data_IF_219047034964
#
_entry.id   IF_219047034964
#
_cell.length_a   1.000
_cell.length_b   1.000
_cell.length_c   1.000
_cell.angle_alpha   90.00
_cell.angle_beta   90.00
_cell.angle_gamma   90.00
#
_symmetry.space_group_name_H-M   'P 1'
#
loop_
_entity.id
_entity.type
_entity.pdbx_description
1 polymer ?
#
# COMPACT_ATOMS: atom_id res chain seq x y z
N UNK A 1 -28.72 -11.61 9.41
CA UNK A 1 -27.42 -11.07 10.28
C UNK A 1 -26.33 -11.85 9.69
N UNK A 2 -25.99 -13.20 9.70
CA UNK A 2 -25.09 -13.60 9.30
C UNK A 2 -24.64 -12.81 7.88
N UNK A 3 -25.26 -12.60 6.99
CA UNK A 3 -24.69 -12.11 5.47
C UNK A 3 -24.29 -10.63 6.13
N UNK A 4 -24.67 -9.87 6.67
CA UNK A 4 -24.19 -8.96 6.42
C UNK A 4 -23.26 -8.77 7.20
N UNK A 5 -23.29 -9.04 8.11
CA UNK A 5 -21.49 -9.78 9.27
C UNK A 5 -20.56 -10.08 8.35
N UNK A 6 -20.70 -11.13 7.80
CA UNK A 6 -20.03 -11.68 6.50
C UNK A 6 -19.50 -10.81 5.51
N UNK A 7 -20.75 -9.78 5.04
CA UNK A 7 -20.01 -9.11 3.85
C UNK A 7 -19.18 -7.72 4.91
N UNK A 8 -19.80 -7.26 6.06
CA UNK A 8 -18.90 -6.57 6.93
C UNK A 8 -17.01 -6.89 6.77
N UNK A 9 -16.97 -8.03 7.14
CA UNK A 9 -15.72 -8.72 7.48
C UNK A 9 -14.78 -8.35 6.39
N UNK A 10 -15.56 -8.69 5.22
CA UNK A 10 -15.08 -9.39 3.86
C UNK A 10 -15.05 -7.63 3.12
N UNK A 11 -15.48 -6.96 3.58
CA UNK A 11 -15.06 -5.26 3.06
C UNK A 11 -14.03 -4.75 4.13
N UNK A 12 -14.26 -4.89 5.07
CA UNK A 12 -12.90 -4.76 6.26
C UNK A 12 -11.69 -5.62 5.98
N UNK A 13 -11.31 -6.30 5.11
CA UNK A 13 -10.21 -7.21 4.80
C UNK A 13 -10.20 -6.59 3.69
N UNK A 14 -10.57 -6.44 2.33
CA UNK A 14 -10.55 -5.99 1.29
C UNK A 14 -9.78 -4.82 1.48
N UNK A 15 -10.36 -3.57 2.45
CA UNK A 15 -10.28 -2.56 3.02
C UNK A 15 -8.18 -2.09 3.65
N UNK A 16 -8.33 -2.84 4.10
CA UNK A 16 -7.28 -3.48 5.22
C UNK A 16 -5.93 -3.99 4.21
N UNK A 17 -6.08 -4.40 2.98
CA UNK A 17 -5.23 -4.76 2.09
C UNK A 17 -4.61 -3.29 1.15
N UNK A 18 -6.15 -2.57 0.50
CA UNK A 18 -5.71 -1.30 0.25
C UNK A 18 -5.30 -0.63 0.75
N UNK A 19 -5.39 -0.54 2.42
CA UNK A 19 -4.93 0.20 3.23
C UNK A 19 -3.19 0.18 3.23
N UNK A 20 -2.86 -1.13 3.61
CA UNK A 20 -1.07 -1.26 3.49
C UNK A 20 -1.16 -1.10 2.14
N UNK A 21 -1.48 -1.10 1.01
CA UNK A 21 -0.59 -0.75 -0.36
C UNK A 21 -0.91 0.54 -0.39
N UNK A 22 -1.94 1.31 0.50
CA UNK A 22 -1.82 2.67 -0.22
C UNK A 22 -1.10 3.44 0.95
N UNK A 23 -0.81 2.91 2.59
CA UNK A 23 -0.08 3.82 3.08
C UNK A 23 1.14 3.87 2.80
N UNK A 24 2.04 3.01 1.95
CA UNK A 24 3.03 3.64 1.41
C UNK A 24 3.07 4.62 0.60
N UNK A 25 2.00 4.66 -0.50
CA UNK A 25 1.74 5.85 -1.07
C UNK A 25 1.61 7.06 -0.83
N UNK A 26 0.86 6.54 0.24
CA UNK A 26 0.20 8.00 0.99
C UNK A 26 1.40 8.88 1.38
N UNK A 27 2.46 7.99 1.68
CA UNK A 27 3.50 8.70 2.30
C UNK A 27 5.03 9.29 1.22
N UNK A 28 4.89 8.29 0.25
CA UNK A 28 5.71 8.77 -1.34
C UNK A 28 5.02 10.20 -1.79
N UNK A 29 3.92 9.45 -1.92
CA UNK A 29 3.16 10.76 -2.94
C UNK A 29 2.14 11.58 -2.15
N UNK A 30 2.06 11.88 -1.27
CA UNK A 30 1.39 13.07 -0.38
C UNK A 30 1.99 13.81 0.52
N UNK A 31 3.91 13.05 0.80
CA UNK A 31 5.07 13.92 0.93
C UNK A 31 5.94 14.53 0.02
N UNK A 32 6.16 14.09 -0.94
CA UNK A 32 7.18 14.44 -2.10
C UNK A 32 5.92 14.98 -3.31
N UNK A 33 5.29 14.84 -3.42
CA UNK A 33 4.02 15.22 -5.04
C UNK A 33 4.99 14.33 -5.81
N UNK A 34 5.40 13.17 -5.58
CA UNK A 34 5.77 12.49 -6.54
C UNK A 34 4.74 11.18 -7.19
N UNK A 35 4.31 10.97 -8.14
CA UNK A 35 4.07 10.12 -8.52
C UNK A 35 4.25 8.59 -9.07
N UNK A 36 4.47 8.06 -8.29
CA UNK A 36 5.39 6.75 -8.37
C UNK A 36 4.95 5.30 -8.95
N UNK A 37 5.05 5.12 -10.22
CA UNK A 37 4.12 3.75 -10.78
C UNK A 37 4.77 2.71 -10.61
N UNK A 38 5.77 2.62 -10.03
CA UNK A 38 7.00 1.61 -10.04
C UNK A 38 6.57 0.99 -8.33
N UNK A 39 5.46 1.62 -7.75
CA UNK A 39 4.56 1.56 -6.63
C UNK A 39 4.34 -0.03 -6.12
N UNK A 40 3.30 -0.38 -6.80
CA UNK A 40 2.75 -1.92 -7.53
C UNK A 40 4.60 -2.85 -7.46
N UNK A 41 5.17 -2.54 -8.15
CA UNK A 41 6.37 -3.54 -8.14
C UNK A 41 6.94 -3.79 -6.79
N UNK A 42 6.83 -3.11 -5.99
CA UNK A 42 7.10 -3.21 -4.50
C UNK A 42 6.48 -4.31 -3.48
N UNK A 43 5.26 -4.44 -4.03
CA UNK A 43 4.35 -5.02 -3.74
C UNK A 43 4.42 -6.65 -4.30
N UNK A 44 4.83 -6.37 -5.48
CA UNK A 44 4.95 -7.87 -5.89
C UNK A 44 6.45 -8.41 -5.50
N UNK A 45 7.40 -7.52 -5.11
CA UNK A 45 8.60 -8.01 -4.71
C UNK A 45 8.64 -8.33 -3.84
N UNK A 46 7.72 -8.26 -2.49
CA UNK A 46 7.24 -8.65 -0.98
C UNK A 46 6.51 -9.23 -1.30
N UNK A 47 5.60 -9.84 -2.41
CA UNK A 47 4.98 -11.14 -2.37
C UNK A 47 5.95 -12.49 -3.21
N UNK A 48 6.90 -11.86 -3.74
CA UNK A 48 7.70 -13.07 -4.24
C UNK A 48 8.65 -13.26 -3.23
N UNK A 49 9.20 -12.57 -1.76
CA UNK A 49 9.86 -12.46 -1.01
C UNK A 49 9.64 -13.69 0.15
N UNK A 50 7.81 -13.75 -0.10
CA UNK A 50 7.48 -14.56 1.12
C UNK A 50 7.78 -15.83 0.03
N UNK A 51 7.15 -16.16 -1.25
CA UNK A 51 7.32 -17.21 -1.79
C UNK A 51 9.00 -18.06 -1.41
N UNK A 52 10.09 -17.07 -1.92
CA UNK A 52 11.53 -17.77 -1.93
C UNK A 52 11.76 -17.58 -0.37
N UNK A 53 11.39 -16.79 0.60
CA UNK A 53 11.45 -17.27 2.04
C UNK A 53 10.89 -18.70 2.62
N UNK A 54 9.65 -18.80 2.29
CA UNK A 54 9.63 -19.84 2.03
C UNK A 54 9.71 -21.33 1.47
N UNK A 55 10.70 -21.35 0.24
CA UNK A 55 11.49 -22.35 0.11
C UNK A 55 12.53 -22.55 0.90
N UNK A 56 12.78 -21.74 1.31
CA UNK A 56 14.03 -22.04 2.93
C UNK A 56 13.82 -22.09 4.06
N UNK A 57 12.55 -21.79 4.39
CA UNK A 57 11.74 -22.21 5.96
C UNK A 57 10.87 -23.13 5.67
N UNK A 58 10.54 -24.23 5.99
CA UNK A 58 9.78 -25.20 5.78
C UNK A 58 8.87 -24.79 6.49
N UNK A 59 9.00 -24.62 7.58
CA UNK A 59 7.77 -23.69 8.85
C UNK A 59 6.80 -22.74 7.91
N UNK A 60 5.95 -23.02 7.99
CA UNK A 60 4.86 -21.95 6.81
C UNK A 60 4.72 -20.45 8.36
N UNK A 61 4.76 -21.04 9.29
CA UNK A 61 4.53 -19.89 10.57
C UNK A 61 5.95 -18.97 10.92
N UNK A 62 7.01 -19.65 10.73
CA UNK A 62 8.34 -18.88 10.80
C UNK A 62 8.69 -18.16 9.16
N UNK A 63 8.34 -19.01 8.42
CA UNK A 63 8.68 -18.31 7.37
C UNK A 63 7.57 -16.97 6.70
N UNK A 64 6.24 -17.11 7.43
CA UNK A 64 5.39 -15.78 7.30
C UNK A 64 6.26 -14.52 8.16
N UNK A 65 6.40 -14.62 9.22
CA UNK A 65 6.93 -13.84 10.03
C UNK A 65 8.77 -13.44 9.27
N UNK A 66 9.38 -13.97 9.39
CA UNK A 66 10.53 -13.52 8.19
C UNK A 66 10.46 -12.71 6.99
N UNK A 67 9.28 -13.30 6.81
CA UNK A 67 8.73 -12.79 4.98
C UNK A 67 7.75 -11.67 5.27
N UNK A 68 7.44 -11.35 6.61
CA UNK A 68 7.14 -10.02 6.63
C UNK A 68 8.63 -8.58 6.87
N UNK A 69 9.20 -9.62 7.19
CA UNK A 69 10.38 -8.29 7.98
C UNK A 69 10.99 -8.57 6.71
N UNK A 70 11.38 -9.69 5.90
CA UNK A 70 12.16 -9.42 4.91
C UNK A 70 11.66 -8.69 3.72
N UNK A 71 10.12 -9.06 3.54
CA UNK A 71 9.49 -8.11 2.42
C UNK A 71 9.55 -6.82 2.53
N UNK A 72 9.31 -6.48 3.96
CA UNK A 72 9.46 -4.98 4.18
C UNK A 72 11.02 -4.40 3.83
N UNK A 73 12.05 -4.87 3.92
CA UNK A 73 13.08 -4.64 3.90
C UNK A 73 13.95 -4.31 2.17
N UNK A 74 12.95 -5.49 1.55
CA UNK A 74 13.27 -6.14 -0.17
C UNK A 74 12.67 -4.44 -0.74
N UNK A 75 11.39 -4.34 -0.30
CA UNK A 75 10.58 -3.37 -0.53
C UNK A 75 11.15 -1.76 -0.19
N UNK A 76 11.48 -1.84 0.80
CA UNK A 76 12.14 -0.49 1.34
C UNK A 76 13.36 0.01 0.51
N UNK A 77 14.47 -1.12 0.64
CA UNK A 77 15.65 -0.89 -0.47
C UNK A 77 15.55 -0.04 -1.90
N UNK A 78 14.83 -1.57 -2.56
CA UNK A 78 14.40 -0.80 -3.63
C UNK A 78 13.23 0.45 -3.90
N UNK A 79 12.53 0.88 -2.63
CA UNK A 79 12.12 2.30 -3.04
C UNK A 79 13.61 3.01 -2.58
N UNK A 80 14.11 2.94 -2.21
CA UNK A 80 15.69 3.51 -2.26
C UNK A 80 16.27 3.87 -3.27
N UNK A 81 16.53 2.72 -3.88
CA UNK A 81 17.09 2.42 -4.84
C UNK A 81 16.77 3.44 -6.22
N UNK A 82 15.52 3.30 -6.62
CA UNK A 82 14.61 4.01 -7.57
C UNK A 82 14.60 5.70 -6.91
N UNK A 83 14.74 5.69 -5.80
CA UNK A 83 14.68 7.52 -5.52
C UNK A 83 16.25 7.68 -5.60
N UNK A 84 17.41 7.17 -4.80
CA UNK A 84 18.26 7.68 -5.29
C UNK A 84 19.33 7.74 -7.01
N UNK A 85 18.48 7.12 -7.67
CA UNK A 85 19.14 6.56 -8.99
C UNK A 85 18.16 7.44 -9.74
N UNK A 86 17.07 7.82 -9.88
CA UNK A 86 16.20 8.35 -10.77
C UNK A 86 14.95 9.39 -10.07
N UNK A 87 14.77 8.77 -8.93
CA UNK A 87 13.24 10.32 -8.93
C UNK A 87 14.15 11.30 -8.15
N UNK A 88 14.91 10.91 -7.69
CA UNK A 88 16.03 12.46 -6.88
C UNK A 88 16.19 13.44 -7.93
N UNK A 89 16.45 13.22 -9.59
CA UNK A 89 16.89 13.73 -10.56
C UNK A 89 15.49 14.34 -11.15
N UNK A 90 14.05 14.10 -10.54
CA UNK A 90 12.87 14.18 -11.45
C UNK A 90 12.10 15.15 -10.91
N UNK A 91 12.18 15.53 -9.27
CA UNK A 91 11.47 16.05 -8.56
C UNK A 91 10.33 17.26 -8.59
N UNK A 92 10.88 18.25 -9.97
CA UNK A 92 10.20 19.02 -10.53
C UNK A 92 9.67 19.00 -11.43
N UNK A 93 9.56 17.32 -11.98
CA UNK A 93 9.12 16.98 -13.76
C UNK A 93 8.56 16.08 -13.18
N UNK A 94 7.11 16.01 -13.04
CA UNK A 94 6.01 15.29 -12.42
C UNK A 94 5.66 13.82 -13.51
N UNK A 95 5.22 14.68 -14.42
CA UNK A 95 4.61 13.67 -15.34
C UNK A 95 6.04 12.82 -16.50
N UNK A 96 7.37 13.56 -15.90
CA UNK A 96 8.57 12.45 -16.67
C UNK A 96 8.71 11.22 -15.70
N UNK A 97 8.13 11.78 -13.86
CA UNK A 97 8.86 10.91 -13.04
C UNK A 97 7.68 9.58 -13.06
N UNK A 98 6.53 9.96 -13.73
CA UNK A 98 5.42 9.10 -14.00
C UNK A 98 5.64 8.02 -15.16
N UNK A 99 6.44 8.50 -16.03
CA UNK A 99 6.61 7.98 -17.57
C UNK A 99 7.70 6.89 -16.91
N UNK A 100 8.83 7.51 -15.90
CA UNK A 100 10.18 6.82 -16.24
C UNK A 100 10.06 5.49 -15.10
N UNK A 101 9.16 5.56 -13.85
CA UNK A 101 8.59 4.88 -12.92
C UNK A 101 7.53 3.93 -13.36
N UNK A 102 6.88 4.30 -14.50
CA UNK A 102 5.76 3.25 -15.20
C UNK A 102 7.14 2.53 -16.23
N UNK A 103 7.79 2.58 -17.03
CA UNK A 103 9.10 1.99 -17.37
C UNK A 103 9.85 0.93 -16.56
N UNK A 104 10.36 1.36 -15.69
CA UNK A 104 10.69 1.10 -14.52
C UNK A 104 9.96 -0.32 -14.18
N UNK A 105 8.34 -0.03 -13.84
CA UNK A 105 7.81 -0.88 -13.59
C UNK A 105 7.64 -2.32 -14.00
N UNK A 106 7.86 -1.71 -15.73
CA UNK A 106 7.61 -2.81 -16.42
C UNK A 106 8.91 -3.66 -16.84
N UNK A 107 10.17 -3.08 -16.54
CA UNK A 107 11.18 -3.70 -16.40
C UNK A 107 11.57 -4.79 -15.29
N UNK A 108 10.73 -4.27 -14.13
CA UNK A 108 10.73 -5.24 -12.94
C UNK A 108 9.55 -6.03 -13.01
N UNK A 109 8.27 -6.23 -13.67
CA UNK A 109 7.60 -7.62 -13.80
C UNK A 109 8.38 -8.13 -14.95
N UNK A 110 9.08 -7.90 -16.11
CA UNK A 110 9.87 -8.20 -17.13
C UNK A 110 10.98 -9.28 -16.21
N UNK A 111 11.62 -8.52 -15.62
CA UNK A 111 12.47 -9.37 -14.84
C UNK A 111 12.09 -10.30 -13.37
N UNK A 112 10.85 -10.12 -12.91
CA UNK A 112 10.07 -11.37 -12.31
C UNK A 112 9.57 -12.49 -12.59
N UNK A 113 9.44 -12.41 -14.42
CA UNK A 113 8.98 -13.35 -15.08
C UNK A 113 9.99 -14.28 -15.57
N UNK A 114 10.98 -13.46 -15.64
CA UNK A 114 12.40 -14.04 -16.01
C UNK A 114 13.05 -14.94 -15.08
N UNK A 115 12.70 -14.36 -13.65
CA UNK A 115 13.58 -15.31 -12.67
C UNK A 115 12.03 -16.22 -12.46
N UNK A 116 10.67 -16.00 -12.08
CA UNK A 116 9.84 -16.62 -11.25
C UNK A 116 9.23 -17.81 -12.51
N UNK A 117 9.41 -16.86 -13.22
CA UNK A 117 8.08 -17.65 -14.80
C UNK A 117 7.01 -16.71 -14.74
N UNK A 118 6.15 -17.45 -15.55
CA UNK A 118 4.78 -16.63 -15.56
C UNK A 118 3.51 -16.98 -15.35
N UNK A 119 3.90 -18.20 -15.22
CA UNK A 119 2.64 -18.84 -14.08
C UNK A 119 2.67 -18.09 -12.68
N UNK A 120 1.54 -18.09 -12.16
CA UNK A 120 1.07 -17.73 -10.65
C UNK A 120 1.94 -18.65 -9.86
N UNK A 121 2.54 -18.47 -9.06
CA UNK A 121 2.47 -19.28 -7.45
C UNK A 121 2.18 -19.35 -6.28
N UNK A 122 2.21 -20.08 -5.42
CA UNK A 122 1.53 -19.39 -3.85
C UNK A 122 2.56 -19.86 -3.25
N UNK A 123 1.80 -19.53 -1.98
CA UNK A 123 2.76 -19.41 -0.41
C UNK A 123 1.37 -20.12 0.18
N UNK A 124 2.00 -20.97 1.36
CA UNK A 124 1.03 -21.91 1.53
C UNK A 124 0.94 -20.73 3.41
N UNK A 125 -0.16 -20.59 3.50
CA UNK A 125 -0.64 -20.21 4.93
C UNK A 125 -0.47 -20.73 6.07
N UNK A 126 0.03 -20.63 7.33
CA UNK A 126 0.20 -21.54 8.48
C UNK A 126 -0.93 -22.10 8.79
N UNK A 127 -1.07 -23.33 9.62
CA UNK A 127 -1.81 -24.17 9.65
C UNK A 127 -2.45 -23.22 11.03
N UNK A 128 -2.19 -22.21 12.15
CA UNK A 128 -2.47 -21.66 12.64
C UNK A 128 -3.77 -20.40 12.37
N UNK A 129 -3.48 -20.04 11.06
CA UNK A 129 -4.62 -19.19 10.18
C UNK A 129 -5.41 -19.77 9.24
N UNK A 130 -5.37 -21.07 9.36
CA UNK A 130 -6.36 -22.08 8.94
C UNK A 130 -7.52 -22.00 9.58
N UNK A 131 -8.91 -21.90 8.99
CA UNK A 131 -10.38 -22.34 9.21
C UNK A 131 -10.55 -20.63 9.55
N UNK A 132 -12.03 -20.70 10.20
CA UNK A 132 -12.71 -19.56 10.62
C UNK A 132 -12.67 -19.11 11.88
N UNK A 133 -12.91 -18.19 12.42
CA UNK A 133 -13.79 -17.84 14.13
C UNK A 133 -15.17 -17.24 13.56
N UNK A 134 -15.68 -17.79 14.15
CA UNK A 134 -17.65 -17.51 14.27
C UNK A 134 -17.27 -16.35 15.28
N UNK A 135 -18.38 -15.75 14.69
CA UNK A 135 -18.81 -14.00 14.76
C UNK A 135 -19.81 -13.54 14.68
N UNK A 136 -20.54 -13.55 15.56
CA UNK A 136 -21.87 -13.07 15.86
C UNK A 136 -22.68 -14.24 14.31
N UNK A 137 -22.23 -15.51 13.91
CA UNK A 137 -23.05 -16.49 13.39
C UNK A 137 -22.72 -16.47 11.95
N UNK A 138 -21.41 -15.70 11.79
CA UNK A 138 -20.56 -15.51 10.55
C UNK A 138 -19.52 -16.06 10.40
N UNK A 139 -18.81 -16.83 9.75
CA UNK A 139 -17.64 -17.68 9.92
C UNK A 139 -16.56 -16.44 9.12
N UNK A 140 -15.57 -16.36 10.01
CA UNK A 140 -14.79 -14.99 9.42
C UNK A 140 -13.43 -16.25 8.98
N UNK A 141 -12.74 -15.70 8.20
CA UNK A 141 -11.63 -16.44 8.12
C UNK A 141 -10.41 -16.20 8.87
N UNK A 142 -9.42 -16.41 9.82
CA UNK A 142 -8.52 -16.52 10.27
C UNK A 142 -7.27 -15.42 9.57
N UNK A 143 -7.29 -15.89 8.65
CA UNK A 143 -6.40 -14.86 7.22
C UNK A 143 -6.76 -13.48 7.31
N UNK A 144 -8.32 -13.16 7.06
CA UNK A 144 -8.51 -12.04 6.92
C UNK A 144 -8.32 -10.88 8.57
N UNK A 145 -8.59 -11.80 9.38
CA UNK A 145 -8.57 -11.29 10.47
C UNK A 145 -6.87 -10.87 10.79
N UNK A 146 -6.15 -11.79 10.51
CA UNK A 146 -4.69 -11.48 10.24
C UNK A 146 -4.18 -9.92 9.29
N UNK A 147 -4.84 -10.39 8.36
CA UNK A 147 -4.51 -9.11 7.76
C UNK A 147 -5.15 -7.92 8.46
N UNK A 148 -5.99 -7.62 8.62
CA UNK A 148 -7.12 -6.66 9.38
C UNK A 148 -6.01 -6.27 10.59
N UNK A 149 -5.40 -7.24 11.26
CA UNK A 149 -4.66 -6.83 12.76
C UNK A 149 -3.13 -6.12 12.09
N UNK A 150 -2.71 -6.94 11.25
CA UNK A 150 -1.40 -6.37 10.78
C UNK A 150 -1.55 -5.09 10.17
N UNK A 151 -2.71 -4.22 9.30
CA UNK A 151 -3.22 -3.19 8.75
C UNK A 151 -3.17 -2.07 9.82
N UNK A 152 -4.20 -2.24 11.02
CA UNK A 152 -4.02 -1.64 12.57
C UNK A 152 -2.30 -1.41 13.07
N UNK A 153 -1.68 -2.72 13.12
CA UNK A 153 -0.31 -2.21 13.30
C UNK A 153 0.42 -1.29 12.53
N UNK A 154 0.21 -1.36 11.39
CA UNK A 154 0.80 -0.83 10.74
C UNK A 154 1.01 0.60 10.21
N UNK A 155 -0.42 0.95 10.76
CA UNK A 155 -1.31 2.29 10.66
C UNK A 155 -0.77 3.22 12.09
N UNK A 156 -1.14 2.15 13.23
CA UNK A 156 -0.06 2.99 14.49
C UNK A 156 1.41 3.08 14.82
N UNK A 157 1.45 1.98 14.27
CA UNK A 157 3.47 1.88 13.83
C UNK A 157 3.34 3.47 13.53
N UNK A 158 3.30 3.59 12.01
CA UNK A 158 3.45 4.94 11.08
C UNK A 158 2.73 6.10 11.78
N UNK A 159 1.50 6.21 12.50
CA UNK A 159 1.18 7.46 13.29
C UNK A 159 2.50 7.91 14.41
N UNK A 160 2.40 6.65 14.97
CA UNK A 160 3.52 6.64 16.30
C UNK A 160 4.95 7.33 15.64
N UNK A 161 5.09 6.65 14.24
CA UNK A 161 6.64 6.78 14.24
C UNK A 161 6.77 8.60 13.86
N UNK A 162 5.27 8.55 13.06
CA UNK A 162 5.06 10.30 12.13
C UNK A 162 5.37 10.95 13.41
N UNK A 163 4.51 10.84 14.65
CA UNK A 163 3.88 11.81 15.98
C UNK A 163 4.80 11.78 16.85
N UNK A 164 5.31 11.15 17.07
CA UNK A 164 6.28 10.81 18.47
C UNK A 164 8.28 11.00 18.03
N UNK A 165 8.80 10.64 16.98
CA UNK A 165 9.99 10.15 16.55
C UNK A 165 10.15 11.91 15.74
N UNK A 166 11.76 11.41 16.24
CA UNK A 166 12.28 13.33 15.15
C UNK A 166 12.26 13.27 13.16
N UNK A 167 12.30 11.57 13.00
CA UNK A 167 11.97 11.67 11.67
C UNK A 167 10.30 12.31 11.36
N UNK A 168 9.32 12.20 11.90
CA UNK A 168 8.39 12.41 11.08
C UNK A 168 8.14 14.36 11.89
N UNK A 169 8.53 14.49 12.35
CA UNK A 169 9.22 16.29 12.54
C UNK A 169 9.76 16.58 11.20
N UNK A 170 10.77 15.77 10.69
CA UNK A 170 11.79 16.40 9.73
C UNK A 170 10.72 16.33 8.40
N UNK A 171 9.98 14.69 8.34
CA UNK A 171 8.97 14.95 7.11
C UNK A 171 8.27 16.10 7.21
N UNK A 172 7.74 16.24 8.03
CA UNK A 172 6.95 17.44 8.34
C UNK A 172 7.23 19.07 7.88
N UNK A 173 8.85 19.18 8.13
CA UNK A 173 9.42 19.78 7.88
C UNK A 173 9.70 20.57 6.50
N UNK A 174 10.18 19.23 5.44
CA UNK A 174 10.60 19.26 4.50
C UNK A 174 9.29 18.88 3.58
N UNK A 175 8.01 18.73 4.02
CA UNK A 175 7.03 19.19 3.02
C UNK A 175 6.16 20.13 3.30
N UNK A 176 6.84 21.22 4.81
CA UNK A 176 6.26 22.32 4.36
C UNK A 176 7.07 23.50 3.54
N UNK A 177 8.12 23.03 3.37
CA UNK A 177 9.05 24.05 3.07
C UNK A 177 10.15 23.69 2.74
N UNK A 178 10.55 23.16 1.76
CA UNK A 178 11.90 22.37 1.41
C UNK A 178 13.20 23.27 1.75
N UNK A 179 12.99 24.29 1.30
CA UNK A 179 14.25 25.25 1.43
C UNK A 179 14.20 25.83 2.45
N UNK A 180 13.21 25.93 2.78
CA UNK A 180 13.26 26.20 4.90
C UNK A 180 13.83 25.30 5.90
N UNK A 181 13.69 24.21 5.62
CA UNK A 181 13.63 22.78 6.34
C UNK A 181 15.32 22.98 6.02
N UNK A 182 15.78 23.26 5.03
CA UNK A 182 17.46 23.09 4.81
C UNK A 182 18.35 24.32 5.26
N UNK A 183 17.60 25.01 5.58
CA UNK A 183 18.57 26.35 6.12
C UNK A 183 18.50 26.34 7.37
N UNK A 184 17.51 25.41 8.10
CA UNK A 184 17.64 24.97 9.93
C UNK A 184 18.13 23.47 9.94
N UNK A 185 18.99 23.62 9.00
CA UNK A 185 19.91 22.11 9.12
C UNK A 185 19.21 20.59 9.34
N UNK A 186 18.03 20.44 8.54
CA UNK A 186 17.45 19.35 7.91
C UNK A 186 17.93 19.30 6.64
N UNK A 187 18.37 17.62 6.59
CA UNK A 187 18.77 17.31 5.39
C UNK A 187 17.43 16.60 4.68
N UNK A 188 16.97 17.34 3.25
CA UNK A 188 15.68 17.10 2.72
C UNK A 188 16.29 15.91 2.22
N UNK A 189 17.54 15.59 1.79
CA UNK A 189 18.14 14.53 1.16
C UNK A 189 17.31 12.89 1.79
N UNK A 190 18.09 13.18 3.16
CA UNK A 190 18.03 11.91 4.21
C UNK A 190 16.58 11.48 4.38
N UNK A 191 15.74 13.16 4.19
CA UNK A 191 14.52 12.54 4.83
C UNK A 191 13.55 12.11 3.42
N UNK A 192 14.44 11.86 2.10
CA UNK A 192 13.42 11.58 1.23
C UNK A 192 13.63 9.97 1.06
N UNK A 193 15.44 9.40 1.35
CA UNK A 193 15.39 8.27 1.24
C UNK A 193 14.60 7.41 2.11
N UNK A 194 14.57 8.32 3.41
CA UNK A 194 14.12 7.72 4.89
C UNK A 194 12.14 7.44 4.92
N UNK A 195 11.68 8.69 3.88
CA UNK A 195 9.83 8.47 3.62
C UNK A 195 10.08 7.13 2.44
N UNK A 196 10.85 6.87 1.50
CA UNK A 196 10.69 6.18 0.29
C UNK A 196 11.32 5.01 0.83
N UNK A 197 11.83 4.98 1.81
CA UNK A 197 12.34 3.51 1.87
C UNK A 197 11.06 2.97 3.14
N UNK A 198 10.59 3.77 3.86
CA UNK A 198 9.41 3.72 4.72
C UNK A 198 7.85 2.90 4.15
N UNK A 199 7.98 3.98 2.94
CA UNK A 199 6.57 3.77 2.01
C UNK A 199 6.77 2.69 0.90
N UNK A 200 7.68 2.07 0.41
CA UNK A 200 8.45 1.27 -0.23
C UNK A 200 8.04 -0.09 0.81
N UNK A 201 8.67 -0.08 1.97
CA UNK A 201 9.00 -1.03 2.41
C UNK A 201 7.01 -1.59 2.86
N UNK A 202 6.47 -0.56 3.28
CA UNK A 202 4.78 -1.42 3.18
C UNK A 202 4.54 -1.57 2.24
N UNK A 203 4.91 -1.81 1.14
CA UNK A 203 4.04 -2.02 -0.22
C UNK A 203 4.82 -3.49 -0.23
N UNK A 204 5.90 -3.39 0.46
CA UNK A 204 6.52 -4.75 0.21
C UNK A 204 5.80 -5.84 1.36
N UNK A 205 5.30 -5.35 1.96
CA UNK A 205 5.03 -5.98 3.30
C UNK A 205 3.15 -6.30 2.99
N UNK A 206 2.98 -5.29 2.66
CA UNK A 206 1.60 -5.47 1.72
C UNK A 206 1.29 -6.78 0.92
N UNK A 207 2.38 -6.50 0.00
CA UNK A 207 3.05 -7.89 -0.70
C UNK A 207 2.68 -9.22 -0.33
N UNK A 208 3.31 -9.30 1.51
CA UNK A 208 3.47 -10.54 2.06
C UNK A 208 1.94 -10.72 2.41
N UNK A 209 1.21 -9.75 3.03
CA UNK A 209 0.12 -10.32 2.91
C UNK A 209 -1.54 -10.37 2.05
N UNK A 210 -0.39 -10.32 1.00
CA UNK A 210 -1.55 -10.81 0.27
C UNK A 210 -1.22 -12.10 -0.33
N UNK A 211 -0.25 -13.06 -0.21
CA UNK A 211 -0.31 -14.04 -0.70
C UNK A 211 -0.94 -14.98 0.61
N UNK A 212 -1.47 -14.25 1.21
CA UNK A 212 -2.85 -15.18 2.41
C UNK A 212 -4.03 -15.30 1.89
N UNK A 213 -4.10 -14.81 0.73
CA UNK A 213 -5.36 -14.76 0.42
C UNK A 213 -5.51 -14.90 -1.31
N UNK A 214 -4.32 -15.04 -1.83
CA UNK A 214 -4.54 -15.11 -3.37
C UNK A 214 -2.66 -15.31 -3.97
N UNK A 215 -2.98 -16.10 -5.13
CA UNK A 215 -1.49 -16.34 -5.71
C UNK A 215 -0.87 -15.37 -5.85
N UNK A 216 0.66 -15.07 -6.34
CA UNK A 216 1.39 -14.19 -6.35
C UNK A 216 1.78 -14.01 -7.78
N UNK A 217 1.33 -12.87 -8.90
CA UNK A 217 2.01 -13.26 -10.40
C UNK A 217 2.85 -11.97 -10.24
N UNK A 218 3.80 -12.02 -11.44
CA UNK A 218 4.24 -10.84 -12.36
C UNK A 218 3.80 -9.67 -12.40
N UNK A 219 2.10 -9.68 -12.36
CA UNK A 219 1.55 -8.59 -12.28
C UNK A 219 0.68 -8.14 -11.14
N UNK A 220 0.51 -8.79 -10.56
CA UNK A 220 -0.37 -8.63 -8.73
C UNK A 220 -0.23 -7.04 -8.73
N UNK A 221 1.04 -6.52 -8.24
CA UNK A 221 1.33 -5.37 -7.64
C UNK A 221 0.46 -3.98 -8.83
N UNK A 222 0.38 -4.48 -10.12
CA UNK A 222 -0.05 -3.15 -10.78
C UNK A 222 -1.60 -3.32 -10.60
N UNK A 223 -2.13 -4.39 -10.68
CA UNK A 223 -3.87 -4.51 -9.84
C UNK A 223 -4.03 -3.84 -8.86
N UNK A 224 -3.20 -3.87 -7.71
CA UNK A 224 -3.85 -3.20 -6.59
C UNK A 224 -3.20 -1.63 -6.37
N UNK A 225 -1.86 -1.17 -7.59
CA UNK A 225 -1.34 0.19 -7.49
C UNK A 225 -3.01 1.19 -7.42
N UNK A 226 -3.51 0.44 -8.41
CA UNK A 226 -4.90 1.49 -8.98
C UNK A 226 -5.32 1.77 -7.76
N UNK A 227 -5.96 1.05 -7.82
CA UNK A 227 -6.79 0.62 -6.17
C UNK A 227 -6.04 1.53 -5.12
N UNK A 228 -4.43 1.49 -4.72
CA UNK A 228 -3.97 2.13 -3.88
C UNK A 228 -4.53 3.83 -3.97
N UNK A 229 -3.82 3.82 -5.16
CA UNK A 229 -3.88 5.49 -5.75
C UNK A 229 -5.34 5.86 -5.27
N UNK A 230 -6.17 5.35 -5.78
CA UNK A 230 -7.52 5.75 -5.32
C UNK A 230 -8.02 6.39 -3.90
N UNK A 231 -7.18 5.05 -2.55
CA UNK A 231 -7.79 5.39 -1.64
C UNK A 231 -6.90 6.73 -0.97
N UNK A 232 -5.40 6.81 -1.77
CA UNK A 232 -4.76 8.05 -1.26
C UNK A 232 -5.52 9.32 -1.63
N UNK A 233 -5.91 9.41 -3.21
CA UNK A 233 -6.80 10.58 -3.50
C UNK A 233 -7.80 10.75 -2.86
N UNK A 234 -8.88 9.79 -2.67
CA UNK A 234 -10.05 9.93 -1.94
C UNK A 234 -9.98 10.28 -0.65
N UNK A 235 -9.01 9.48 0.11
CA UNK A 235 -9.02 10.08 1.43
C UNK A 235 -8.01 11.48 1.66
N UNK A 236 -7.34 12.01 0.60
CA UNK A 236 -6.66 13.33 0.45
C UNK A 236 -5.08 13.13 0.62
N UNK A 237 -4.82 13.47 -0.12
CA UNK A 237 -3.01 13.26 -0.24
C UNK A 237 -2.03 13.96 1.19
N UNK A 238 -1.31 12.80 1.30
CA UNK A 238 -0.59 12.79 2.79
C UNK A 238 -0.89 12.39 4.00
N UNK A 239 -2.29 12.42 4.08
CA UNK A 239 -2.88 12.22 5.21
C UNK A 239 -3.68 10.88 6.06
N UNK A 240 -2.71 9.98 6.46
CA UNK A 240 -2.83 9.14 7.06
C UNK A 240 -4.44 8.83 7.31
N UNK A 241 -5.02 9.48 8.03
CA UNK A 241 -6.26 9.37 8.47
C UNK A 241 -7.05 8.86 7.58
N UNK A 242 -7.04 10.10 6.42
CA UNK A 242 -7.93 10.25 5.36
C UNK A 242 -7.92 8.46 4.55
N UNK A 243 -6.39 8.26 4.04
CA UNK A 243 -6.61 7.10 3.75
C UNK A 243 -7.06 5.58 4.71
N UNK A 244 -6.83 6.03 5.26
CA UNK A 244 -7.62 4.34 6.36
C UNK A 244 -9.01 4.67 6.20
N UNK A 245 -9.54 5.88 6.38
CA UNK A 245 -10.98 6.10 6.20
C UNK A 245 -11.73 5.61 4.75
N UNK A 246 -10.56 6.29 3.78
CA UNK A 246 -10.90 5.93 2.40
C UNK A 246 -10.89 4.03 1.74
N UNK A 247 -9.93 3.51 2.66
CA UNK A 247 -9.77 2.58 2.30
C UNK A 247 -10.97 1.56 3.14
N UNK A 248 -11.39 1.83 4.04
CA UNK A 248 -12.63 0.75 5.10
C UNK A 248 -14.11 1.25 4.21
N UNK A 249 -14.17 2.36 3.92
CA UNK A 249 -15.27 2.83 2.70
C UNK A 249 -14.84 2.34 1.36
N UNK A 250 -14.14 2.18 0.75
CA UNK A 250 -13.88 1.42 -1.08
C UNK A 250 -14.16 0.21 0.03
N UNK A 251 -13.39 -0.76 0.44
CA UNK A 251 -13.49 -2.25 0.85
C UNK A 251 -15.02 -2.78 1.14
N UNK A 252 -15.65 -1.69 1.98
CA UNK A 252 -17.03 -2.19 2.06
C UNK A 252 -17.90 -1.55 0.82
N UNK A 253 -17.68 -0.99 0.29
CA UNK A 253 -18.52 -0.65 -1.05
C UNK A 253 -18.38 -2.20 -2.10
N UNK A 254 -16.87 -2.00 -2.13
CA UNK A 254 -16.77 -3.05 -2.76
C UNK A 254 -17.30 -4.67 -2.44
N UNK A 255 -16.87 -4.51 -1.17
CA UNK A 255 -17.88 -6.09 -0.70
C UNK A 255 -19.28 -6.09 -0.76
N UNK A 256 -19.86 -5.48 -0.59
CA UNK A 256 -21.39 -4.96 -0.96
C UNK A 256 -21.68 -5.01 -2.30
N UNK A 257 -21.25 -4.52 -3.19
CA UNK A 257 -21.67 -4.53 -4.62
C UNK A 257 -21.24 -5.81 -5.34
N UNK A 258 -20.31 -6.44 -4.89
CA UNK A 258 -19.68 -7.70 -5.29
C UNK A 258 -20.97 -8.92 -5.03
N UNK A 259 -21.64 -8.62 -3.64
CA UNK A 259 -22.16 -9.25 -3.01
C UNK A 259 -23.52 -9.30 -3.68
N UNK A 260 -24.06 -8.38 -4.50
CA UNK A 260 -25.31 -8.76 -5.47
C UNK A 260 -25.04 -8.63 -7.41
N UNK A 261 -23.32 -8.87 -7.58
CA UNK A 261 -22.89 -8.54 -9.10
C UNK A 261 -21.78 -9.51 -9.21
N UNK A 262 -20.99 -9.03 -9.81
CA UNK A 262 -19.58 -9.78 -10.20
C UNK A 262 -18.53 -9.48 -9.53
N UNK A 263 -17.32 -9.23 -9.14
CA UNK A 263 -16.55 -8.79 -9.06
C UNK A 263 -16.17 -7.84 -10.58
N UNK A 264 -16.27 -7.84 -11.48
CA UNK A 264 -15.91 -6.58 -12.55
C UNK A 264 -16.69 -5.86 -12.39
N UNK A 265 -17.90 -6.22 -12.38
CA UNK A 265 -19.24 -4.86 -12.27
C UNK A 265 -18.79 -4.50 -11.10
N UNK A 266 -18.63 -5.04 -9.87
CA UNK A 266 -18.25 -4.02 -8.63
C UNK A 266 -17.24 -3.26 -8.96
N UNK A 267 -15.72 -3.49 -9.65
CA UNK A 267 -14.99 -2.66 -9.68
C UNK A 267 -15.52 -1.25 -10.47
N UNK A 268 -15.72 -1.78 -11.76
CA UNK A 268 -17.01 -0.48 -12.53
C UNK A 268 -18.00 0.28 -11.34
N UNK A 269 -18.02 -0.48 -10.73
CA UNK A 269 -19.27 0.99 -10.31
C UNK A 269 -18.98 1.34 -9.12
N UNK A 270 -18.04 0.99 -8.28
CA UNK A 270 -17.12 1.49 -7.40
C UNK A 270 -16.10 2.88 -7.94
N UNK A 271 -15.03 2.19 -9.52
CA UNK A 271 -14.60 3.07 -9.95
C UNK A 271 -15.74 4.46 -10.67
N UNK A 272 -17.20 4.28 -10.64
CA UNK A 272 -17.71 5.12 -11.46
C UNK A 272 -18.22 6.36 -10.34
N UNK A 273 -18.56 5.36 -8.88
CA UNK A 273 -18.86 6.31 -7.77
C UNK A 273 -17.58 6.94 -7.33
N UNK A 274 -16.24 6.76 -7.13
CA UNK A 274 -15.11 7.20 -7.52
C UNK A 274 -15.06 8.93 -7.98
N UNK A 275 -14.97 8.83 -9.16
CA UNK A 275 -15.13 9.40 -10.57
C UNK A 275 -16.15 10.47 -9.97
N UNK A 276 -17.46 10.18 -9.53
CA UNK A 276 -18.45 10.94 -9.17
C UNK A 276 -17.95 11.63 -8.38
N UNK A 277 -17.51 11.37 -6.77
CA UNK A 277 -17.25 12.06 -5.58
C UNK A 277 -16.01 12.89 -5.99
N UNK A 278 -14.81 12.32 -6.88
CA UNK A 278 -13.44 13.41 -7.01
C UNK A 278 -14.37 14.38 -7.53
N UNK A 279 -15.46 14.58 -9.02
CA UNK A 279 -15.80 16.12 -9.41
C UNK A 279 -16.59 16.89 -8.63
N UNK A 280 -17.00 16.04 -7.79
CA UNK A 280 -17.70 17.12 -6.42
C UNK A 280 -16.52 17.59 -5.39
N UNK A 281 -16.23 16.40 -4.64
CA UNK A 281 -14.70 17.04 -4.03
C UNK A 281 -13.33 17.09 -4.71
N UNK A 282 -12.98 17.31 -5.54
CA UNK A 282 -11.33 17.00 -5.93
C UNK A 282 -10.24 17.05 -5.51
N UNK A 283 -9.96 17.59 -3.90
CA UNK A 283 -9.32 17.38 -2.37
C UNK A 283 -9.86 16.85 -1.66
N UNK A 284 -10.31 15.35 -2.15
CA UNK A 284 -10.61 14.27 -1.74
C UNK A 284 -11.51 14.32 -0.05
N UNK A 285 -11.50 13.59 1.35
CA UNK A 285 -12.21 13.30 2.35
C UNK A 285 -11.73 14.67 3.06
N UNK A 286 -10.02 15.07 2.82
CA UNK A 286 -9.26 15.66 3.82
C UNK A 286 -8.92 16.72 3.26
N UNK A 287 -9.16 17.39 2.85
CA UNK A 287 -8.24 18.90 2.01
C UNK A 287 -7.44 19.49 3.14
N UNK A 288 -6.06 19.15 2.80
CA UNK A 288 -5.12 20.78 3.56
C UNK A 288 -4.94 21.81 2.88
N UNK A 289 -5.43 22.13 3.79
CA UNK A 289 -5.72 24.06 3.85
C UNK A 289 -4.37 24.70 3.76
N UNK A 290 -3.82 24.86 2.54
CA UNK A 290 -2.52 25.43 2.71
C UNK A 290 -2.99 26.92 2.37
N UNK A 291 -2.21 27.30 3.76
CA UNK A 291 -2.63 28.77 4.05
C UNK A 291 -1.59 29.17 2.75
N UNK A 292 -2.05 29.68 1.96
CA UNK A 292 -1.27 31.00 1.16
C UNK A 292 -1.21 32.16 1.89
N UNK A 293 0.22 32.40 2.06
CA UNK A 293 0.74 33.90 2.83
C UNK A 293 0.06 34.00 1.46
N UNK A 294 -0.65 34.74 1.31
CA UNK A 294 -0.75 35.82 0.05
C UNK A 294 -0.08 37.49 1.28
#
# INVERSE_FOLDING_TARGET
MDVLVGQLFTGLSIGSILLLAALGLSLTFGQMGVINMAHGEFIMAGSYTAFVVQQVISSAGVSLFVSLLVGFLVGGVMGVLLEVTLIRRMYHRPLDTLLVTFGVGLLLQQAARDVFGAPAVNVVAPSWLSGGVEIFGAVVPKTRLFILALAVICVVALIAAMKYTPMGRRIRAVVQNRDLAETVGISSRRTDITTFFLGSGLAGLAGVALTLIGSTSPTIGQSYLIDAFLVVVIGGLGRIEGAVLAAVALGLLNSFIEYSTTASIAKVIVFVLIVIFLQVRPQGLFAVKTRSLV
#
